data_IF_404500237964
#
_entry.id   IF_404500237964
#
_cell.length_a   1.000
_cell.length_b   1.000
_cell.length_c   1.000
_cell.angle_alpha   90.00
_cell.angle_beta   90.00
_cell.angle_gamma   90.00
#
_symmetry.space_group_name_H-M   'P 1'
#
loop_
_entity.id
_entity.type
_entity.pdbx_description
1 polymer ?
#
# COMPACT_ATOMS: atom_id res chain seq x y z
N UNK A 1 -12.59 -1.70 -30.92
CA UNK A 1 -12.40 -0.24 -31.09
C UNK A 1 -13.88 0.26 -30.27
N UNK A 2 -13.38 1.41 -29.39
CA UNK A 2 -14.38 2.16 -28.86
C UNK A 2 -14.82 3.04 -29.73
N UNK A 3 -16.29 3.44 -29.53
CA UNK A 3 -16.63 4.61 -30.56
C UNK A 3 -16.71 5.79 -29.47
N UNK A 4 -17.47 6.91 -29.43
CA UNK A 4 -17.67 8.23 -28.62
C UNK A 4 -18.64 8.01 -28.46
N UNK A 5 -20.21 7.34 -29.15
CA UNK A 5 -21.45 6.74 -28.23
C UNK A 5 -21.09 5.99 -27.09
N UNK A 6 -20.14 4.71 -27.67
CA UNK A 6 -19.95 3.64 -26.37
C UNK A 6 -19.06 4.53 -25.86
N UNK A 7 -18.10 5.11 -25.49
CA UNK A 7 -17.63 5.79 -24.43
C UNK A 7 -18.46 6.75 -23.62
N UNK A 8 -19.22 7.58 -24.26
CA UNK A 8 -20.70 8.01 -23.09
C UNK A 8 -21.44 6.69 -22.44
N UNK A 9 -21.45 6.19 -22.99
CA UNK A 9 -22.35 5.26 -22.61
C UNK A 9 -22.07 4.38 -21.26
N UNK A 10 -20.28 3.76 -21.97
CA UNK A 10 -19.57 3.37 -20.85
C UNK A 10 -19.14 3.69 -19.48
N UNK A 11 -19.32 5.39 -19.83
CA UNK A 11 -18.75 6.09 -19.00
C UNK A 11 -20.02 6.51 -17.64
N UNK A 12 -20.81 6.54 -18.31
CA UNK A 12 -22.20 6.63 -17.48
C UNK A 12 -22.29 5.56 -16.66
N UNK A 13 -22.11 4.35 -17.39
CA UNK A 13 -22.62 2.96 -16.79
C UNK A 13 -21.86 2.94 -15.73
N UNK A 14 -20.77 3.23 -15.65
CA UNK A 14 -18.87 3.22 -14.82
C UNK A 14 -19.19 4.24 -13.79
N UNK A 15 -20.05 5.14 -14.10
CA UNK A 15 -20.34 6.35 -13.24
C UNK A 15 -18.60 6.76 -13.19
N UNK A 16 -17.98 7.08 -14.55
CA UNK A 16 -17.06 7.96 -14.18
C UNK A 16 -16.90 8.77 -15.47
N UNK A 17 -16.19 10.56 -15.17
CA UNK A 17 -16.20 11.59 -16.25
C UNK A 17 -15.91 10.75 -17.36
N UNK A 18 -16.40 10.99 -18.43
CA UNK A 18 -16.21 10.91 -20.14
C UNK A 18 -14.75 10.94 -20.78
N UNK A 19 -14.58 12.34 -19.96
CA UNK A 19 -13.06 12.65 -20.64
C UNK A 19 -12.02 11.92 -19.44
N UNK A 20 -11.90 11.62 -18.22
CA UNK A 20 -11.35 10.82 -17.96
C UNK A 20 -11.05 9.24 -18.53
N UNK A 21 -12.54 8.75 -18.64
CA UNK A 21 -12.99 7.41 -19.41
C UNK A 21 -11.62 7.31 -21.11
N UNK A 22 -11.60 8.54 -21.80
CA UNK A 22 -11.18 8.73 -22.87
C UNK A 22 -9.75 8.59 -22.78
N UNK A 23 -8.94 9.73 -21.87
CA UNK A 23 -7.67 9.57 -21.36
C UNK A 23 -7.40 8.15 -21.35
N UNK A 24 -8.15 7.36 -19.91
CA UNK A 24 -7.48 6.23 -19.87
C UNK A 24 -7.54 5.11 -20.65
N UNK A 25 -8.60 5.33 -21.73
CA UNK A 25 -8.85 4.37 -22.91
C UNK A 25 -7.50 4.40 -23.72
N UNK A 26 -7.60 5.71 -24.08
CA UNK A 26 -5.90 6.23 -24.99
C UNK A 26 -4.61 5.28 -24.30
N UNK A 27 -4.60 5.77 -23.30
CA UNK A 27 -3.37 5.45 -22.40
C UNK A 27 -3.41 3.54 -22.48
N UNK A 28 -4.37 2.85 -22.22
CA UNK A 28 -4.18 1.51 -22.47
C UNK A 28 -4.35 1.14 -23.69
N UNK A 29 -4.67 1.51 -24.83
CA UNK A 29 -4.59 1.37 -25.89
C UNK A 29 -3.43 1.45 -26.64
N UNK A 30 -2.76 2.72 -26.24
CA UNK A 30 -1.38 2.86 -26.53
C UNK A 30 0.12 2.08 -25.63
N UNK A 31 -0.44 1.54 -24.87
CA UNK A 31 0.25 0.49 -23.76
C UNK A 31 0.29 -0.61 -25.11
N UNK A 32 -1.12 -1.32 -25.26
CA UNK A 32 -0.79 -2.33 -25.56
C UNK A 32 -2.75 -2.81 -26.27
N UNK A 33 -2.40 -3.37 -27.19
CA UNK A 33 -4.06 -3.68 -28.27
C UNK A 33 -4.34 -5.44 -28.09
N UNK A 34 -2.95 -6.08 -27.22
CA UNK A 34 -3.74 -7.44 -26.72
C UNK A 34 -3.82 -7.16 -25.23
N UNK A 35 -2.78 -6.66 -24.62
CA UNK A 35 -3.14 -7.17 -22.91
C UNK A 35 -3.82 -5.94 -22.49
N UNK A 36 -4.65 -6.98 -21.20
CA UNK A 36 -5.43 -5.72 -20.55
C UNK A 36 -4.41 -5.03 -19.77
N UNK A 37 -5.59 -3.64 -19.75
CA UNK A 37 -4.78 -2.15 -18.70
C UNK A 37 -5.73 -1.99 -17.84
N UNK A 38 -5.28 -1.21 -16.86
CA UNK A 38 -6.31 -1.03 -15.71
C UNK A 38 -7.26 0.13 -16.04
N UNK A 39 -8.08 0.22 -16.24
CA UNK A 39 -8.66 1.36 -16.76
C UNK A 39 -9.27 1.95 -15.58
N UNK A 40 -9.46 1.51 -14.52
CA UNK A 40 -9.89 2.08 -13.18
C UNK A 40 -9.42 1.35 -12.19
N UNK A 41 -9.02 2.04 -10.61
CA UNK A 41 -8.68 0.98 -9.56
C UNK A 41 -9.16 1.49 -8.40
N UNK A 42 -9.25 0.88 -7.51
CA UNK A 42 -9.48 1.24 -6.27
C UNK A 42 -10.48 1.22 -5.90
N UNK A 43 -12.11 0.58 -6.61
CA UNK A 43 -13.34 0.58 -6.65
C UNK A 43 -13.79 -0.19 -5.49
N UNK A 44 -14.47 0.33 -4.20
CA UNK A 44 -14.87 0.18 -2.98
C UNK A 44 -15.95 -1.20 -3.80
N UNK A 45 -16.47 -2.00 -2.49
CA UNK A 45 -17.33 -2.75 -2.83
C UNK A 45 -19.03 -2.53 -3.50
N UNK A 46 -19.35 -0.88 -2.68
CA UNK A 46 -20.50 0.10 -2.56
C UNK A 46 -20.11 0.72 -3.88
N UNK A 47 -19.55 1.21 -4.53
CA UNK A 47 -19.28 1.77 -6.07
C UNK A 47 -18.92 0.98 -6.74
N UNK A 48 -18.74 -0.98 -6.97
CA UNK A 48 -18.38 -1.59 -7.74
C UNK A 48 -20.00 -2.46 -7.86
N UNK A 49 -20.68 -2.45 -6.59
CA UNK A 49 -22.06 -3.39 -7.03
C UNK A 49 -23.35 -2.42 -8.73
N UNK A 50 -23.11 -0.98 -8.67
CA UNK A 50 -23.86 -1.08 -9.75
C UNK A 50 -23.26 -0.88 -10.89
N UNK A 51 -21.92 -1.07 -11.18
CA UNK A 51 -21.10 -1.68 -12.20
C UNK A 51 -21.12 -2.94 -12.55
N UNK A 52 -21.29 -4.15 -11.45
CA UNK A 52 -21.56 -5.32 -12.10
C UNK A 52 -22.89 -5.69 -12.51
N UNK A 53 -24.15 -5.01 -11.90
CA UNK A 53 -25.48 -5.34 -12.75
C UNK A 53 -25.03 -5.01 -14.39
N UNK A 54 -23.96 -4.01 -14.79
CA UNK A 54 -23.90 -3.60 -16.17
C UNK A 54 -23.11 -4.00 -17.10
N UNK A 55 -21.66 -4.57 -16.21
CA UNK A 55 -20.88 -5.42 -16.57
C UNK A 55 -21.25 -6.04 -18.24
N UNK A 56 -22.24 -6.45 -17.79
CA UNK A 56 -22.40 -7.70 -18.72
C UNK A 56 -22.30 -7.39 -20.80
N UNK A 57 -22.63 -6.10 -20.35
CA UNK A 57 -23.22 -5.22 -21.45
C UNK A 57 -22.22 -4.77 -22.42
N UNK A 58 -20.82 -4.86 -21.58
CA UNK A 58 -19.60 -4.04 -21.93
C UNK A 58 -18.56 -5.38 -22.37
N UNK A 59 -18.51 -5.96 -23.25
CA UNK A 59 -18.12 -7.17 -23.59
C UNK A 59 -15.99 -6.54 -23.71
N UNK A 60 -15.40 -7.14 -23.03
CA UNK A 60 -13.65 -6.99 -23.27
C UNK A 60 -13.65 -5.95 -21.78
N UNK A 61 -14.78 -5.90 -21.06
CA UNK A 61 -14.17 -4.88 -19.94
C UNK A 61 -14.31 -6.20 -18.55
N UNK A 62 -13.42 -6.48 -17.58
CA UNK A 62 -13.55 -7.33 -16.73
C UNK A 62 -13.08 -6.79 -15.70
N UNK A 63 -13.32 -7.39 -14.15
CA UNK A 63 -12.87 -6.97 -12.90
C UNK A 63 -11.97 -7.70 -12.42
N UNK A 64 -10.87 -7.24 -11.78
CA UNK A 64 -9.99 -8.13 -11.01
C UNK A 64 -9.96 -7.74 -9.43
N UNK A 65 -10.28 -8.85 -8.57
CA UNK A 65 -10.23 -8.87 -7.16
C UNK A 65 -9.07 -8.28 -6.81
N UNK A 66 -8.27 -7.10 -6.09
CA UNK A 66 -7.09 -7.35 -5.51
C UNK A 66 -7.36 -6.98 -4.06
N UNK A 67 -6.27 -7.70 -3.12
CA UNK A 67 -6.18 -7.61 -1.26
C UNK A 67 -6.25 -6.19 -1.26
N UNK A 68 -6.41 -5.49 -0.32
CA UNK A 68 -5.99 -3.86 0.10
C UNK A 68 -5.68 -3.66 1.48
N UNK A 69 -4.76 -3.29 2.09
CA UNK A 69 -4.30 -3.47 3.42
C UNK A 69 -5.76 -1.86 4.10
N UNK A 70 -5.80 -2.13 4.91
CA UNK A 70 -6.60 -1.92 5.79
C UNK A 70 -5.72 -1.80 7.58
N UNK A 71 -5.92 -0.73 7.87
CA UNK A 71 -5.08 -0.41 8.89
C UNK A 71 -6.22 -0.03 10.26
N UNK A 72 -6.94 -0.88 11.51
CA UNK A 72 -8.35 -0.31 11.97
C UNK A 72 -7.96 0.46 13.22
N UNK A 73 -6.88 0.33 13.99
CA UNK A 73 -6.08 1.09 14.95
C UNK A 73 -4.61 2.14 14.07
N UNK A 74 -5.70 3.68 14.54
CA UNK A 74 -5.11 5.11 13.94
C UNK A 74 -3.93 5.00 15.36
N UNK A 75 -3.04 4.56 15.01
CA UNK A 75 -1.89 4.27 15.94
C UNK A 75 -0.80 3.70 15.45
N UNK A 76 0.58 3.94 15.79
CA UNK A 76 2.01 3.64 15.28
C UNK A 76 2.26 4.11 13.86
N UNK A 77 1.69 4.53 13.14
CA UNK A 77 1.86 4.93 12.07
C UNK A 77 3.07 4.89 11.38
N UNK A 78 4.42 5.51 11.69
CA UNK A 78 5.55 5.83 11.74
C UNK A 78 6.07 4.13 11.76
N UNK A 79 5.80 3.64 12.83
CA UNK A 79 6.07 2.17 12.77
C UNK A 79 5.77 0.86 11.95
N UNK A 80 4.29 1.23 11.45
CA UNK A 80 3.71 0.18 10.74
C UNK A 80 4.29 0.54 9.32
N UNK A 81 4.10 2.02 8.72
CA UNK A 81 4.52 2.68 7.55
C UNK A 81 3.38 2.75 6.73
N UNK A 82 3.62 2.40 5.12
CA UNK A 82 2.49 2.44 4.64
C UNK A 82 3.24 1.60 2.87
N UNK A 83 2.51 1.39 2.43
CA UNK A 83 2.29 0.74 1.09
C UNK A 83 2.13 1.98 -0.12
N UNK A 84 2.89 1.77 -1.45
CA UNK A 84 2.62 2.34 -2.29
C UNK A 84 2.65 1.36 -3.63
N UNK A 85 1.85 2.21 -4.75
CA UNK A 85 2.05 1.18 -6.41
C UNK A 85 3.61 1.19 -6.40
N UNK A 86 4.11 0.21 -7.25
CA UNK A 86 5.29 0.10 -7.75
C UNK A 86 5.18 1.44 -8.59
N UNK A 87 6.87 1.68 -8.61
CA UNK A 87 7.08 2.48 -10.10
C UNK A 87 8.25 1.52 -10.84
N UNK A 88 8.18 2.08 -12.40
CA UNK A 88 8.81 1.47 -13.67
C UNK A 88 9.78 0.63 -13.17
N UNK A 89 10.91 1.81 -12.54
CA UNK A 89 12.51 1.43 -12.60
C UNK A 89 12.20 0.03 -11.18
N UNK A 90 11.17 -0.06 -10.44
CA UNK A 90 11.16 -1.40 -9.46
C UNK A 90 10.74 -2.53 -10.12
N UNK A 91 10.22 -2.26 -11.06
CA UNK A 91 9.60 -3.62 -11.77
C UNK A 91 11.02 -3.79 -12.62
N UNK A 92 11.56 -3.26 -12.96
CA UNK A 92 12.69 -3.50 -13.70
C UNK A 92 13.96 -4.45 -13.10
N UNK A 93 13.44 -3.80 -11.81
CA UNK A 93 15.15 -4.28 -10.74
C UNK A 93 14.66 -5.55 -10.09
N UNK A 94 12.99 -5.88 -9.85
CA UNK A 94 12.85 -6.73 -9.36
C UNK A 94 11.20 -7.56 -10.03
N UNK A 95 11.83 -8.52 -11.28
CA UNK A 95 10.46 -8.93 -11.60
C UNK A 95 9.51 -9.84 -10.87
N UNK A 96 9.51 -9.83 -9.73
CA UNK A 96 8.36 -9.89 -9.32
C UNK A 96 6.92 -9.04 -9.06
N UNK A 97 7.59 -7.79 -8.93
CA UNK A 97 6.24 -6.93 -8.96
C UNK A 97 6.07 -6.44 -10.83
N UNK A 98 4.69 -6.37 -10.44
CA UNK A 98 3.67 -5.73 -12.24
C UNK A 98 3.55 -4.44 -11.65
N UNK A 99 3.01 -3.50 -12.75
CA UNK A 99 2.53 -2.40 -12.57
C UNK A 99 1.20 -2.01 -11.93
N UNK A 100 1.29 -1.38 -10.88
CA UNK A 100 -0.32 -1.10 -10.33
C UNK A 100 -0.45 -2.21 -9.15
N UNK A 101 0.86 -2.48 -8.59
CA UNK A 101 1.00 -3.76 -7.35
C UNK A 101 1.67 -2.63 -6.23
N UNK A 102 1.66 -3.30 -5.42
CA UNK A 102 1.57 -2.59 -3.97
C UNK A 102 2.97 -3.11 -3.22
N UNK A 103 3.65 -1.88 -2.97
CA UNK A 103 5.05 -2.31 -1.76
C UNK A 103 5.30 -1.53 -0.49
N UNK A 104 5.99 -2.19 0.21
CA UNK A 104 6.16 -1.41 1.51
C UNK A 104 7.01 -0.05 1.10
N UNK A 105 6.57 1.03 1.81
CA UNK A 105 7.70 2.55 1.59
C UNK A 105 8.59 2.96 2.73
N UNK A 106 8.39 2.53 3.80
CA UNK A 106 8.64 2.77 4.89
C UNK A 106 8.05 1.53 6.42
N UNK A 107 8.55 1.77 7.54
CA UNK A 107 8.16 0.78 8.57
C UNK A 107 8.30 -0.79 8.43
N UNK A 108 7.62 -1.13 8.90
CA UNK A 108 7.43 -2.59 9.10
C UNK A 108 6.68 -3.00 8.06
N UNK A 109 6.07 -2.57 7.28
CA UNK A 109 5.45 -3.08 5.54
C UNK A 109 6.80 -2.96 4.63
N UNK A 110 7.85 -2.30 4.56
CA UNK A 110 8.85 -2.28 4.17
C UNK A 110 9.86 -3.12 4.86
N UNK A 111 10.11 -3.49 5.85
CA UNK A 111 11.16 -4.23 6.66
C UNK A 111 10.74 -6.14 6.53
N UNK A 112 9.50 -6.38 6.60
CA UNK A 112 8.94 -7.48 6.30
C UNK A 112 8.16 -7.92 5.10
N UNK A 113 8.72 -6.82 4.09
CA UNK A 113 7.62 -6.78 3.03
C UNK A 113 7.63 -8.35 2.24
N UNK A 114 9.20 -8.96 2.24
CA UNK A 114 8.63 -10.48 1.92
C UNK A 114 7.88 -11.76 2.51
N UNK A 115 7.89 -11.29 4.10
CA UNK A 115 6.74 -12.46 4.69
C UNK A 115 5.10 -11.58 4.04
N UNK A 116 5.12 -10.02 4.16
CA UNK A 116 3.42 -9.82 4.27
C UNK A 116 3.33 -9.89 2.49
N UNK A 117 3.89 -9.74 2.00
CA UNK A 117 3.17 -9.98 0.32
C UNK A 117 2.67 -11.16 -0.06
N UNK A 118 3.45 -12.73 0.63
CA UNK A 118 2.61 -13.53 -0.06
C UNK A 118 3.87 -14.18 -1.07
N UNK A 119 3.51 -15.14 -1.79
CA UNK A 119 4.04 -15.76 -2.91
C UNK A 119 3.49 -15.97 -3.71
N UNK A 120 3.16 -15.26 -5.26
CA UNK A 120 2.07 -15.46 -6.45
C UNK A 120 1.80 -17.04 -7.05
N UNK A 121 0.68 -17.31 -7.06
CA UNK A 121 0.75 -18.44 -7.96
C UNK A 121 0.40 -17.91 -9.27
N UNK A 122 0.97 -18.80 -10.29
CA UNK A 122 0.70 -18.97 -11.86
C UNK A 122 -0.13 -19.60 -12.04
N UNK A 123 -1.06 -19.06 -13.31
CA UNK A 123 -1.44 -20.05 -14.00
C UNK A 123 -1.72 -20.01 -15.55
N UNK A 124 -1.16 -20.88 -16.10
CA UNK A 124 -0.75 -21.11 -17.60
C UNK A 124 -2.52 -21.24 -18.46
N UNK A 125 -2.47 -20.52 -19.43
CA UNK A 125 -3.43 -21.20 -20.60
C UNK A 125 -3.34 -20.90 -21.87
N UNK A 126 -3.70 -21.98 -22.21
CA UNK A 126 -3.61 -21.68 -23.92
C UNK A 126 -4.63 -20.78 -24.94
N UNK A 127 -4.14 -20.18 -25.79
CA UNK A 127 -5.06 -19.17 -26.29
C UNK A 127 -4.69 -19.20 -27.89
N UNK A 128 -5.92 -18.81 -28.58
CA UNK A 128 -5.85 -19.03 -29.95
C UNK A 128 -4.83 -17.89 -30.35
N UNK A 129 -5.09 -18.03 -31.79
CA UNK A 129 -4.52 -16.94 -33.08
C UNK A 129 -4.90 -15.47 -32.64
N UNK A 130 -6.06 -15.41 -32.11
CA UNK A 130 -7.16 -14.15 -31.85
C UNK A 130 -6.42 -13.59 -30.64
N UNK A 131 -5.37 -14.17 -29.40
CA UNK A 131 -5.15 -14.30 -27.86
C UNK A 131 -6.28 -14.49 -27.21
N UNK A 132 -7.26 -15.64 -27.49
CA UNK A 132 -8.55 -15.69 -26.53
C UNK A 132 -8.14 -16.64 -26.04
N UNK A 133 -8.65 -16.83 -24.88
CA UNK A 133 -8.03 -18.15 -23.55
C UNK A 133 -9.21 -19.43 -24.19
N UNK A 134 -8.43 -20.27 -24.87
CA UNK A 134 -9.55 -21.57 -24.87
C UNK A 134 -9.27 -22.82 -23.95
N UNK A 135 -8.50 -22.31 -23.16
CA UNK A 135 -8.28 -23.75 -22.16
C UNK A 135 -7.14 -23.43 -20.91
N UNK A 136 -7.28 -24.43 -20.03
CA UNK A 136 -6.01 -24.07 -19.39
C UNK A 136 -5.17 -25.26 -19.63
N UNK A 137 -3.66 -24.41 -19.76
CA UNK A 137 -2.19 -24.99 -20.48
C UNK A 137 -2.17 -26.48 -20.01
N UNK A 138 -2.02 -27.83 -20.68
CA UNK A 138 -1.92 -29.39 -20.10
C UNK A 138 -2.60 -29.48 -18.79
N UNK A 139 -4.24 -29.00 -18.80
CA UNK A 139 -5.12 -29.63 -17.70
C UNK A 139 -4.73 -28.69 -16.48
N UNK A 140 -3.57 -27.71 -16.12
CA UNK A 140 -3.15 -26.81 -15.08
C UNK A 140 -2.13 -27.62 -14.58
N UNK A 141 -1.09 -28.50 -15.18
CA UNK A 141 -0.30 -29.05 -14.83
C UNK A 141 1.43 -28.72 -14.16
N UNK A 142 0.79 -27.42 -14.58
CA UNK A 142 2.12 -26.20 -14.84
C UNK A 142 1.77 -24.94 -13.74
N UNK A 143 0.21 -25.03 -13.39
CA UNK A 143 -0.20 -24.28 -12.69
C UNK A 143 0.69 -24.17 -11.03
N UNK A 144 0.57 -23.02 -10.35
CA UNK A 144 1.22 -22.88 -9.20
C UNK A 144 0.40 -22.39 -8.27
N UNK A 145 -0.25 -22.65 -6.92
CA UNK A 145 -0.93 -22.35 -5.98
C UNK A 145 -0.64 -21.26 -5.26
N UNK A 146 -0.64 -19.97 -5.20
CA UNK A 146 -0.20 -18.82 -4.39
C UNK A 146 -0.16 -19.25 -2.54
N UNK A 147 0.68 -18.85 -2.17
CA UNK A 147 1.40 -18.83 -0.97
C UNK A 147 0.60 -17.75 -0.52
N UNK A 148 -0.20 -18.02 0.54
CA UNK A 148 -0.71 -16.86 1.64
C UNK A 148 0.22 -15.77 2.30
N UNK A 149 0.51 -14.51 2.80
CA UNK A 149 1.19 -13.83 4.08
C UNK A 149 1.14 -14.54 4.79
N UNK A 150 2.00 -14.07 5.64
CA UNK A 150 2.19 -14.57 7.40
C UNK A 150 2.38 -13.70 7.97
N UNK A 151 1.02 -13.86 9.07
CA UNK A 151 0.85 -12.74 9.15
C UNK A 151 2.23 -12.78 10.47
N UNK A 152 2.43 -11.34 11.18
CA UNK A 152 3.31 -10.73 12.11
C UNK A 152 2.81 -10.35 13.37
N UNK A 153 3.26 -11.02 14.44
CA UNK A 153 3.09 -10.70 15.63
C UNK A 153 4.43 -9.30 16.33
N UNK A 154 3.90 -8.47 16.93
CA UNK A 154 4.78 -7.25 17.24
C UNK A 154 4.59 -7.37 18.91
N UNK A 155 5.81 -7.02 18.96
CA UNK A 155 5.95 -6.64 21.01
C UNK A 155 5.21 -5.52 21.57
N UNK A 156 4.53 -4.47 20.48
CA UNK A 156 4.08 -3.40 20.76
C UNK A 156 2.31 -3.68 21.76
N UNK A 157 2.31 -3.50 22.76
CA UNK A 157 1.07 -2.84 23.68
C UNK A 157 0.03 -2.18 22.95
N UNK A 158 -0.91 -2.15 22.25
CA UNK A 158 -1.55 -1.46 21.54
C UNK A 158 -2.49 -0.24 22.89
N UNK A 159 -2.61 -0.76 24.09
CA UNK A 159 -3.18 -0.05 24.94
C UNK A 159 -2.04 1.31 25.06
N UNK A 160 -1.09 1.04 25.58
CA UNK A 160 0.15 1.51 25.86
C UNK A 160 0.61 2.37 24.59
N UNK A 161 0.54 1.84 23.69
CA UNK A 161 1.21 3.09 22.51
C UNK A 161 -0.19 3.90 22.25
N UNK A 162 -1.41 3.48 22.18
CA UNK A 162 -2.25 4.73 22.53
C UNK A 162 -2.49 5.49 23.06
N UNK A 163 -2.03 5.12 24.35
CA UNK A 163 -2.22 6.12 25.39
C UNK A 163 -0.75 6.85 25.17
N UNK A 164 0.16 6.76 25.02
CA UNK A 164 1.60 7.21 25.02
C UNK A 164 0.95 8.53 23.63
N UNK A 165 0.27 8.06 22.43
CA UNK A 165 -0.18 8.67 21.78
C UNK A 165 -1.16 10.27 21.97
N UNK A 166 -2.08 9.68 22.77
CA UNK A 166 -2.71 10.81 23.59
C UNK A 166 -1.77 11.64 24.38
N UNK A 167 -0.91 11.18 25.06
CA UNK A 167 0.12 12.13 25.79
C UNK A 167 0.81 13.27 24.78
N UNK A 168 1.09 12.88 23.51
CA UNK A 168 1.60 13.45 22.46
C UNK A 168 0.94 14.15 21.95
N UNK A 169 -0.39 14.68 21.82
CA UNK A 169 -1.00 15.45 21.61
C UNK A 169 -0.60 16.86 20.97
N UNK A 170 -0.35 17.58 20.62
CA UNK A 170 0.05 18.96 19.98
C UNK A 170 1.51 19.15 20.54
N UNK A 171 2.68 17.96 21.13
CA UNK A 171 3.92 17.82 21.74
C UNK A 171 4.46 17.34 20.15
N UNK A 172 5.91 17.75 20.12
CA UNK A 172 7.05 16.81 18.99
C UNK A 172 7.73 16.25 19.54
N UNK A 173 8.74 15.13 19.20
CA UNK A 173 9.43 14.04 20.04
C UNK A 173 8.66 12.95 19.81
N UNK A 174 9.39 12.19 20.58
CA UNK A 174 9.02 10.45 20.28
C UNK A 174 8.94 9.93 21.92
N UNK A 175 8.67 9.05 22.51
CA UNK A 175 8.38 8.15 23.47
C UNK A 175 9.03 6.35 23.24
N UNK A 176 9.75 6.08 23.59
CA UNK A 176 10.28 4.50 23.10
C UNK A 176 10.73 3.85 24.52
N UNK A 177 9.06 2.70 25.26
CA UNK A 177 9.36 2.10 25.95
C UNK A 177 9.85 0.85 25.79
N UNK A 178 10.59 0.09 26.62
CA UNK A 178 11.29 -1.04 26.28
C UNK A 178 11.20 -1.95 27.47
N UNK A 179 11.02 -3.20 27.35
CA UNK A 179 11.21 -4.16 28.52
C UNK A 179 12.76 -4.55 28.69
N UNK A 180 13.57 -4.25 29.66
CA UNK A 180 14.61 -4.20 30.46
C UNK A 180 15.18 -5.69 29.91
N UNK A 181 14.32 -6.41 30.40
CA UNK A 181 14.53 -7.70 30.49
C UNK A 181 14.86 -8.52 29.23
N UNK A 182 14.10 -8.81 28.24
CA UNK A 182 13.97 -8.88 26.80
C UNK A 182 14.12 -8.30 25.13
N UNK A 183 14.33 -6.81 25.95
CA UNK A 183 14.58 -6.08 24.70
C UNK A 183 13.36 -5.44 23.76
N UNK A 184 12.06 -6.03 24.73
CA UNK A 184 10.91 -6.30 23.35
C UNK A 184 10.76 -4.30 23.85
N UNK A 185 10.09 -4.25 22.80
CA UNK A 185 9.48 -2.36 22.14
C UNK A 185 8.23 -2.97 22.96
N UNK A 186 8.18 -2.22 23.76
CA UNK A 186 6.17 -2.49 24.26
C UNK A 186 5.73 -0.86 23.15
N UNK A 187 6.41 0.58 23.36
CA UNK A 187 5.51 1.08 22.10
C UNK A 187 6.71 2.17 22.20
N UNK A 188 6.58 2.75 20.87
CA UNK A 188 7.13 3.76 19.94
C UNK A 188 6.04 4.26 19.51
N UNK A 189 6.32 5.82 20.20
CA UNK A 189 5.33 6.87 19.59
C UNK A 189 6.03 8.13 19.31
N UNK A 190 5.50 8.25 18.10
CA UNK A 190 5.97 9.64 17.27
C UNK A 190 5.30 10.46 17.14
N UNK A 191 5.55 11.54 17.66
CA UNK A 191 4.83 12.69 17.03
C UNK A 191 5.52 14.28 16.60
N UNK A 192 4.55 14.72 15.63
CA UNK A 192 3.65 14.84 15.28
C UNK A 192 3.53 13.04 14.03
N UNK A 193 2.43 12.66 13.94
CA UNK A 193 2.51 10.82 13.67
C UNK A 193 1.27 11.43 12.20
N UNK A 194 0.92 10.57 11.28
CA UNK A 194 -0.41 11.06 10.71
C UNK A 194 -0.95 9.44 10.49
N UNK A 195 -2.60 9.90 10.12
CA UNK A 195 -3.62 9.11 9.26
C UNK A 195 -3.24 7.80 8.67
N UNK A 196 -2.59 6.46 8.74
CA UNK A 196 -2.27 5.47 8.23
C UNK A 196 -3.38 5.31 6.67
N UNK A 197 -4.77 5.80 6.92
CA UNK A 197 -5.75 5.24 6.00
C UNK A 197 -5.76 6.43 4.95
N UNK A 198 -5.34 7.38 5.52
CA UNK A 198 -5.45 8.83 4.15
C UNK A 198 -4.50 8.44 2.78
N UNK A 199 -3.16 7.22 3.48
CA UNK A 199 -2.46 6.94 2.32
C UNK A 199 -2.70 6.00 2.30
N UNK A 200 -4.10 5.70 1.88
CA UNK A 200 -4.66 4.01 1.18
C UNK A 200 -5.79 4.81 0.31
N UNK A 201 -6.12 5.87 -0.02
CA UNK A 201 -7.26 6.33 -0.44
C UNK A 201 -7.00 6.75 -1.64
N UNK A 202 -7.89 7.23 -2.68
CA UNK A 202 -7.80 7.37 -3.96
C UNK A 202 -6.81 9.03 -4.19
N UNK A 203 -7.34 10.11 -2.89
CA UNK A 203 -6.27 11.39 -2.76
C UNK A 203 -4.72 11.19 -1.92
N UNK A 204 -4.46 9.80 -2.09
CA UNK A 204 -2.96 9.16 -1.40
C UNK A 204 -1.48 10.04 -1.75
N UNK A 205 -2.16 10.31 -3.12
CA UNK A 205 -0.54 11.67 -3.62
C UNK A 205 -0.86 13.25 -3.16
N UNK A 206 -2.05 13.54 -3.11
CA UNK A 206 -1.91 14.46 -2.33
C UNK A 206 -1.85 14.57 -1.05
N UNK A 207 -2.19 13.88 -0.43
CA UNK A 207 -2.15 13.86 0.93
C UNK A 207 -0.65 13.73 1.77
N UNK A 208 -0.40 12.30 1.00
CA UNK A 208 1.36 12.33 1.05
C UNK A 208 2.38 13.69 0.55
N UNK A 209 2.07 14.57 -0.61
CA UNK A 209 2.85 15.79 -0.58
C UNK A 209 2.53 16.85 0.40
N UNK A 210 1.04 16.83 1.02
CA UNK A 210 0.93 17.34 2.22
C UNK A 210 1.94 17.27 3.43
N UNK A 211 1.56 15.73 3.78
CA UNK A 211 2.74 15.15 5.05
C UNK A 211 4.51 15.65 4.51
N UNK A 212 4.53 15.60 3.45
CA UNK A 212 6.13 15.32 3.23
C UNK A 212 6.48 17.44 2.90
N UNK A 213 5.83 18.12 2.42
CA UNK A 213 5.98 19.52 2.41
C UNK A 213 5.50 20.33 4.28
N UNK A 214 5.15 19.40 5.19
CA UNK A 214 5.17 19.99 6.79
C UNK A 214 6.16 20.24 7.22
N UNK A 215 7.15 21.17 6.90
CA UNK A 215 8.33 21.60 7.09
C UNK A 215 9.04 21.42 8.93
N UNK A 216 7.47 22.37 9.73
CA UNK A 216 7.65 21.79 11.08
C UNK A 216 7.70 20.90 11.76
N UNK A 217 5.92 20.22 11.35
CA UNK A 217 5.78 19.44 12.20
C UNK A 217 6.85 17.89 11.41
N UNK A 218 6.77 17.26 10.26
CA UNK A 218 7.57 16.64 9.86
C UNK A 218 7.15 14.83 9.92
N UNK A 219 5.87 14.76 10.22
CA UNK A 219 5.60 13.51 10.24
C UNK A 219 6.11 12.27 9.76
N UNK A 220 6.32 12.58 8.58
CA UNK A 220 6.93 11.38 7.88
C UNK A 220 8.25 10.95 8.63
N UNK A 221 8.92 11.73 9.23
CA UNK A 221 9.91 11.67 10.32
C UNK A 221 10.25 10.84 11.18
N UNK A 222 10.70 9.58 11.15
CA UNK A 222 10.95 8.82 12.64
C UNK A 222 11.48 9.50 13.81
N UNK A 223 11.16 9.74 14.47
CA UNK A 223 11.88 10.53 15.53
C UNK A 223 12.75 9.65 16.43
N UNK A 224 11.57 8.97 16.67
CA UNK A 224 12.16 6.94 17.70
C UNK A 224 13.31 6.52 17.88
N UNK A 225 13.78 6.67 16.28
CA UNK A 225 14.41 5.94 15.52
C UNK A 225 15.91 6.91 14.76
N UNK A 226 15.14 7.80 14.03
CA UNK A 226 16.06 8.82 13.31
C UNK A 226 16.51 10.19 13.79
N UNK A 227 16.08 10.48 15.12
CA UNK A 227 16.60 12.07 15.70
C UNK A 227 17.78 11.53 16.42
N UNK A 228 18.06 12.56 16.30
CA UNK A 228 19.59 12.96 16.79
C UNK A 228 19.27 14.20 18.11
N UNK A 229 19.38 13.81 19.37
CA UNK A 229 18.82 14.81 20.30
C UNK A 229 20.53 14.72 21.19
N UNK A 230 20.45 16.16 21.80
CA UNK A 230 21.58 15.88 22.85
C UNK A 230 21.02 15.25 24.15
N UNK A 231 22.31 14.20 24.81
CA UNK A 231 21.88 13.53 25.95
C UNK A 231 21.59 14.21 27.16
N UNK A 232 22.11 15.25 27.28
CA UNK A 232 22.47 16.29 28.42
C UNK A 232 22.54 15.35 29.66
N UNK A 233 21.60 15.65 30.72
CA UNK A 233 22.25 15.04 32.14
C UNK A 233 22.36 13.38 31.98
N UNK A 234 21.80 12.82 31.27
CA UNK A 234 21.48 11.14 30.90
C UNK A 234 23.08 10.37 30.91
N UNK A 235 23.71 11.33 30.06
CA UNK A 235 25.14 11.18 29.98
C UNK A 235 26.30 11.02 30.98
N UNK A 236 25.43 11.49 31.94
CA UNK A 236 26.42 11.12 33.17
C UNK A 236 26.75 10.35 33.85
N UNK A 237 25.66 9.41 33.52
CA UNK A 237 25.85 7.50 33.75
C UNK A 237 27.08 7.52 32.98
N UNK A 238 27.17 7.47 31.56
CA UNK A 238 28.38 6.71 31.35
C UNK A 238 29.44 7.22 31.12
N UNK A 239 29.83 8.38 32.21
CA UNK A 239 30.41 9.17 32.77
C UNK A 239 31.19 8.88 33.91
N UNK A 240 30.11 8.44 34.36
CA UNK A 240 30.53 7.63 35.95
C UNK A 240 30.97 6.24 35.58
N UNK A 241 30.27 5.41 34.93
CA UNK A 241 31.33 4.08 34.02
C UNK A 241 32.59 4.06 33.51
N UNK A 242 32.99 5.37 33.00
CA UNK A 242 34.10 5.72 32.60
C UNK A 242 35.24 6.13 33.75
N UNK A 243 34.80 6.83 34.67
CA UNK A 243 35.59 6.85 35.63
C UNK A 243 35.82 6.06 37.01
N UNK A 244 35.18 4.93 36.60
CA UNK A 244 35.35 3.49 37.83
C UNK A 244 36.24 3.22 37.40
#
# INVERSE_FOLDING_TARGET
>A
DVNLEDSILISKDFNIDTSLFNEKFLEAKNFSNVKASILISNISKDEYAPIQEKLWKHSGFFVQKKSKRTYNALTAANLLGYISEVNKSEVEKNSYYEIGEMIGRQGLEKTYEDKLRGVKGVKFFQKDKFNRIIGSYKNGDYDTLPIPSKDLTLTIDLDLQQYGDSLMQNKRGSIVAIEPKTGDILALINSPSYDLSSLIDKNRSINYKKLENDSIGKPLFERGLQGQYAPGSTFKIINALIGL
#
